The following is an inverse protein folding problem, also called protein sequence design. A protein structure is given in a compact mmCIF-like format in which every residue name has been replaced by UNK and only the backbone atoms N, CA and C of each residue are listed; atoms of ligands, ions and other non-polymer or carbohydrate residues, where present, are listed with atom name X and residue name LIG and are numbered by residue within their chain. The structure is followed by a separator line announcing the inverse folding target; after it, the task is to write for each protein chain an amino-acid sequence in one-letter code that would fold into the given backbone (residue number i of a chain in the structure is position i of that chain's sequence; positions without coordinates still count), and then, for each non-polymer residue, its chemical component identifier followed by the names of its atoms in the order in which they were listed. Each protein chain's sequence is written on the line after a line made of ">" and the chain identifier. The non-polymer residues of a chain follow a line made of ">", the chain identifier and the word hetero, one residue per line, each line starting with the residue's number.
data_IF_772285008507
#
_entry.id   IF_772285008507
#
_cell.length_a   1.000
_cell.length_b   1.000
_cell.length_c   1.000
_cell.angle_alpha   90.00
_cell.angle_beta   90.00
_cell.angle_gamma   90.00
#
_symmetry.space_group_name_H-M   'P 1'
#
loop_
_entity.id
_entity.type
_entity.pdbx_description
1 polymer ?
#
# COMPACT_ATOMS: atom_id res chain seq x y z
N UNK A 1 9.30 2.29 44.28
CA UNK A 1 9.43 3.55 43.40
C UNK A 1 10.50 3.32 42.37
N UNK A 2 11.79 2.46 42.81
CA UNK A 2 12.88 2.82 42.05
C UNK A 2 12.37 1.13 40.51
N UNK A 3 11.53 0.94 40.57
CA UNK A 3 11.15 -0.47 39.79
C UNK A 3 10.06 -0.08 39.08
N UNK A 4 9.36 1.38 39.09
CA UNK A 4 8.65 1.62 38.16
C UNK A 4 9.28 2.72 37.50
N UNK A 5 9.80 3.32 38.22
CA UNK A 5 11.18 4.60 37.48
C UNK A 5 11.91 3.52 35.89
N UNK A 6 12.07 2.29 36.30
CA UNK A 6 13.13 1.33 35.48
C UNK A 6 11.78 0.77 34.50
N UNK A 7 10.91 0.48 34.79
CA UNK A 7 9.39 -0.07 33.71
C UNK A 7 8.90 1.00 32.83
N UNK A 8 9.01 2.65 33.39
CA UNK A 8 8.98 3.67 32.70
C UNK A 8 9.97 4.01 31.74
N UNK A 9 11.09 3.61 31.76
CA UNK A 9 12.17 4.24 31.31
C UNK A 9 12.13 3.32 30.72
N UNK A 10 11.90 2.02 30.17
CA UNK A 10 12.22 0.38 29.33
C UNK A 10 11.00 1.20 28.51
N UNK A 11 9.71 1.26 29.10
CA UNK A 11 8.36 1.35 28.30
C UNK A 11 8.74 2.87 27.53
N UNK A 12 9.56 3.58 27.85
CA UNK A 12 9.96 4.80 27.20
C UNK A 12 11.12 4.38 25.22
N UNK A 13 11.89 3.60 26.06
CA UNK A 13 12.72 3.08 25.04
C UNK A 13 12.45 2.25 24.17
N UNK A 14 11.03 1.50 24.49
CA UNK A 14 10.70 0.58 23.92
C UNK A 14 9.68 1.40 23.06
N UNK A 15 8.77 2.78 23.33
CA UNK A 15 8.17 3.25 22.43
C UNK A 15 8.95 4.71 21.66
N UNK A 16 10.66 4.67 22.48
CA UNK A 16 11.45 5.36 21.09
C UNK A 16 11.71 4.56 19.79
N UNK A 17 12.01 3.00 20.07
CA UNK A 17 12.05 2.20 18.98
C UNK A 17 11.16 2.31 17.62
N UNK A 18 9.84 1.79 18.46
CA UNK A 18 8.55 1.71 17.51
C UNK A 18 8.14 2.99 16.93
N UNK A 19 7.98 2.56 15.45
CA UNK A 19 7.49 3.94 14.78
C UNK A 19 5.85 4.81 15.34
N UNK A 20 5.94 6.16 14.85
CA UNK A 20 4.83 6.66 14.50
C UNK A 20 4.05 6.97 13.35
N UNK A 21 3.09 6.93 12.56
CA UNK A 21 2.64 7.40 11.52
C UNK A 21 2.05 8.38 11.79
N UNK A 22 2.53 9.79 11.20
CA UNK A 22 1.89 10.97 11.34
C UNK A 22 0.94 11.51 10.42
N UNK A 23 0.06 12.05 10.24
CA UNK A 23 -0.90 12.43 9.38
C UNK A 23 -1.35 13.90 9.40
N UNK A 24 -0.78 14.82 8.58
CA UNK A 24 -1.31 16.16 8.67
C UNK A 24 -1.31 16.79 7.57
N UNK A 25 -1.42 17.97 7.32
CA UNK A 25 -1.59 18.93 6.30
C UNK A 25 0.40 19.01 5.56
N UNK A 26 -0.04 19.16 3.84
CA UNK A 26 1.63 19.22 3.50
C UNK A 26 2.18 20.28 4.10
N UNK A 27 2.90 20.52 4.52
CA UNK A 27 4.11 21.66 4.88
C UNK A 27 4.20 22.48 3.63
N UNK A 28 4.25 23.24 3.40
CA UNK A 28 4.32 24.82 2.20
C UNK A 28 5.86 24.53 2.09
N UNK A 29 7.13 23.98 3.12
CA UNK A 29 7.68 24.45 2.13
C UNK A 29 8.39 23.19 1.47
N UNK A 30 7.58 21.94 1.29
CA UNK A 30 7.87 20.81 0.04
C UNK A 30 7.46 21.21 -1.32
N UNK A 31 6.77 22.23 -1.26
CA UNK A 31 6.34 22.78 -2.88
C UNK A 31 6.61 24.03 -3.42
N UNK A 32 7.80 24.52 -2.69
CA UNK A 32 8.70 25.68 -3.37
C UNK A 32 7.40 26.74 -3.48
N UNK A 33 7.49 28.36 -3.55
CA UNK A 33 6.76 29.59 -3.82
C UNK A 33 6.49 29.19 -5.31
N UNK A 34 5.51 28.05 -5.74
CA UNK A 34 5.41 27.87 -6.79
C UNK A 34 3.47 27.89 -7.39
N UNK A 35 3.44 28.90 -7.37
CA UNK A 35 1.86 29.29 -7.95
C UNK A 35 0.99 29.58 -7.09
N UNK A 36 0.56 30.58 -6.40
CA UNK A 36 -0.35 31.05 -6.31
C UNK A 36 -1.62 31.53 -7.34
N UNK A 37 -1.41 30.89 -8.76
CA UNK A 37 -2.69 30.74 -9.33
C UNK A 37 -3.50 30.03 -10.53
N UNK A 38 -3.30 28.59 -9.53
CA UNK A 38 -4.12 27.72 -9.72
C UNK A 38 -5.42 27.69 -8.83
N UNK A 39 -6.87 27.91 -8.92
CA UNK A 39 -8.14 28.01 -8.44
C UNK A 39 -8.31 26.71 -8.46
N UNK A 40 -7.73 25.92 -7.06
CA UNK A 40 -8.36 24.60 -6.57
C UNK A 40 -7.52 24.41 -5.25
N UNK A 41 -8.51 25.24 -4.13
CA UNK A 41 -7.36 24.83 -2.93
C UNK A 41 -7.70 23.12 -2.60
N UNK A 42 -7.20 22.43 -3.17
CA UNK A 42 -7.24 20.53 -2.97
C UNK A 42 -6.17 20.62 -2.05
N UNK A 43 -6.75 20.54 -0.77
CA UNK A 43 -5.90 20.37 0.46
C UNK A 43 -4.94 19.31 0.19
N UNK A 44 -4.00 19.26 0.46
CA UNK A 44 -2.87 17.80 0.16
C UNK A 44 -2.35 17.55 1.96
N UNK A 45 -2.32 16.74 1.97
CA UNK A 45 -2.09 15.78 3.09
C UNK A 45 -0.90 15.10 3.19
N UNK A 46 0.22 14.95 3.99
CA UNK A 46 0.94 14.32 4.21
C UNK A 46 0.86 12.90 5.31
N UNK A 47 1.54 11.92 5.10
CA UNK A 47 1.03 10.79 5.75
C UNK A 47 2.77 10.76 5.67
N UNK A 48 3.72 10.56 7.16
CA UNK A 48 4.63 10.41 7.48
C UNK A 48 4.99 9.32 8.70
N UNK A 49 6.29 8.13 8.63
CA UNK A 49 6.08 7.18 9.15
C UNK A 49 8.09 7.86 9.88
N UNK A 50 7.98 7.85 11.47
CA UNK A 50 8.92 8.68 11.78
C UNK A 50 9.07 7.68 13.19
N UNK A 51 10.69 6.73 12.99
CA UNK A 51 10.73 6.25 13.63
C UNK A 51 12.56 6.51 14.34
N UNK A 52 12.70 6.78 15.29
CA UNK A 52 13.56 7.21 16.92
C UNK A 52 13.99 8.49 16.03
N UNK A 53 13.10 9.31 15.62
CA UNK A 53 13.57 10.68 15.33
C UNK A 53 13.61 11.32 13.61
N UNK A 54 13.87 10.08 12.79
CA UNK A 54 14.23 10.12 11.50
C UNK A 54 13.11 9.22 10.81
N UNK A 55 12.62 10.32 9.50
CA UNK A 55 11.65 10.26 8.62
C UNK A 55 12.19 8.63 7.96
N UNK A 56 11.31 7.72 7.51
CA UNK A 56 11.23 6.80 7.29
C UNK A 56 11.04 6.29 6.01
N UNK A 57 9.69 6.83 5.81
CA UNK A 57 8.81 7.03 4.67
C UNK A 57 7.72 8.26 4.53
N UNK A 58 7.42 8.68 3.45
CA UNK A 58 6.53 9.51 3.24
C UNK A 58 5.84 9.15 1.99
N UNK A 59 4.31 9.93 2.28
CA UNK A 59 3.20 9.75 1.17
C UNK A 59 2.44 10.54 1.15
N UNK A 60 2.55 11.65 -0.17
CA UNK A 60 1.56 12.83 0.00
C UNK A 60 0.11 12.27 -0.80
N UNK A 61 -0.81 12.66 -0.43
CA UNK A 61 -2.34 12.11 -0.71
C UNK A 61 -3.28 13.47 -0.85
N UNK A 62 -4.68 13.32 -1.34
CA UNK A 62 -5.33 14.76 -1.61
C UNK A 62 -6.89 13.74 -1.01
N UNK A 63 -7.47 14.32 -0.19
CA UNK A 63 -9.38 14.05 -0.17
C UNK A 63 -9.84 13.77 -1.40
N UNK A 64 -10.12 15.22 -2.13
CA UNK A 64 -10.48 15.00 -3.46
C UNK A 64 -9.96 14.42 -4.43
N UNK A 65 -9.06 13.72 -4.51
CA UNK A 65 -7.92 13.21 -5.73
C UNK A 65 -8.54 11.54 -5.06
N UNK A 66 -9.34 11.20 -5.07
CA UNK A 66 -9.99 10.11 -4.89
C UNK A 66 -9.37 8.98 -6.20
N UNK A 67 -8.32 8.27 -5.29
CA UNK A 67 -7.59 7.32 -6.43
C UNK A 67 -8.92 6.45 -6.88
N UNK A 68 -9.49 6.54 -8.36
CA UNK A 68 -10.18 5.36 -8.56
C UNK A 68 -9.25 3.71 -8.99
N UNK A 69 -8.00 3.51 -8.81
CA UNK A 69 -7.31 2.10 -8.85
C UNK A 69 -8.31 1.84 -7.79
N UNK A 70 -8.67 -0.10 -8.59
CA UNK A 70 -9.01 -0.82 -7.93
C UNK A 70 -10.97 -0.86 -7.87
N UNK A 71 -11.54 0.66 -8.07
CA UNK A 71 -13.09 0.55 -8.68
C UNK A 71 -13.44 -0.19 -9.83
N UNK A 72 -14.39 -0.83 -9.50
CA UNK A 72 -15.27 -2.10 -10.25
C UNK A 72 -16.23 -1.27 -11.04
N UNK A 73 -16.37 -1.22 -12.19
CA UNK A 73 -17.41 -0.45 -13.11
C UNK A 73 -18.11 -2.07 -13.89
N UNK A 74 -19.49 -1.51 -13.90
CA UNK A 74 -20.22 -2.43 -15.40
C UNK A 74 -19.98 -1.60 -16.18
N UNK A 75 -18.72 -1.98 -17.45
CA UNK A 75 -18.75 -0.93 -18.67
C UNK A 75 -19.42 -1.61 -19.77
N UNK A 76 -19.51 -0.46 -20.91
CA UNK A 76 -19.58 -1.19 -22.22
C UNK A 76 -18.52 -1.00 -23.53
N UNK A 77 -18.78 -2.44 -24.36
CA UNK A 77 -17.54 -2.32 -25.24
C UNK A 77 -17.74 -1.36 -26.66
N UNK A 78 -16.67 -0.33 -26.71
CA UNK A 78 -17.25 0.98 -28.00
C UNK A 78 -16.49 0.43 -28.71
N UNK A 79 -15.65 -0.28 -28.98
CA UNK A 79 -14.98 -0.01 -30.15
C UNK A 79 -13.66 -1.35 -29.92
N UNK A 80 -13.21 -2.07 -31.15
CA UNK A 80 -12.42 -3.19 -30.92
C UNK A 80 -11.29 -2.33 -31.65
N UNK A 81 -9.97 -2.89 -31.58
CA UNK A 81 -9.08 -2.43 -32.04
C UNK A 81 -8.09 -3.86 -32.23
N UNK A 82 -8.35 -4.25 -33.38
CA UNK A 82 -7.90 -5.71 -33.45
C UNK A 82 -6.04 -5.66 -33.53
N UNK A 83 -5.32 -4.58 -34.49
CA UNK A 83 -4.22 -4.65 -34.40
C UNK A 83 -3.17 -4.30 -32.81
N UNK A 84 -4.10 -4.22 -32.25
CA UNK A 84 -3.54 -3.63 -30.45
C UNK A 84 -3.92 -5.07 -29.80
N UNK A 85 -4.74 -5.60 -29.95
CA UNK A 85 -5.31 -6.66 -28.87
C UNK A 85 -5.88 -6.00 -27.86
N UNK A 86 -6.64 -5.09 -28.17
CA UNK A 86 -7.25 -4.16 -27.31
C UNK A 86 -8.83 -3.67 -27.67
N UNK A 87 -9.95 -3.20 -26.53
CA UNK A 87 -10.81 -2.59 -26.89
C UNK A 87 -10.86 -1.14 -26.08
N UNK A 88 -11.56 -0.43 -26.65
CA UNK A 88 -11.75 1.00 -25.18
C UNK A 88 -13.69 0.46 -24.60
N UNK A 89 -13.60 0.38 -23.80
CA UNK A 89 -14.71 0.09 -22.76
C UNK A 89 -15.49 1.73 -22.12
N UNK A 90 -16.46 2.30 -22.30
CA UNK A 90 -16.73 3.24 -21.81
C UNK A 90 -17.63 2.94 -20.35
N UNK A 91 -17.32 3.39 -19.34
CA UNK A 91 -17.46 3.38 -17.95
C UNK A 91 -18.37 4.53 -17.83
N UNK A 92 -18.75 5.02 -16.34
CA UNK A 92 -19.82 6.05 -15.71
C UNK A 92 -18.49 7.38 -16.47
N UNK A 93 -19.91 8.16 -16.79
CA UNK A 93 -19.62 9.77 -17.33
C UNK A 93 -19.14 9.91 -18.59
N UNK A 94 -19.65 8.58 -19.00
CA UNK A 94 -19.10 8.49 -20.81
C UNK A 94 -17.86 8.37 -21.14
N UNK A 95 -16.64 7.89 -20.08
CA UNK A 95 -15.32 8.12 -19.75
C UNK A 95 -14.65 7.12 -20.29
N UNK A 96 -13.89 6.63 -21.44
CA UNK A 96 -13.89 6.24 -22.09
C UNK A 96 -12.08 5.08 -21.51
N UNK A 97 -11.56 4.18 -21.30
CA UNK A 97 -10.90 3.02 -20.69
C UNK A 97 -10.06 2.17 -21.40
N UNK A 98 -9.37 1.99 -21.85
CA UNK A 98 -8.36 0.98 -22.29
C UNK A 98 -7.92 0.14 -22.10
N UNK A 99 -8.87 -1.25 -22.39
CA UNK A 99 -9.03 -2.54 -22.23
C UNK A 99 -7.78 -3.33 -23.24
N UNK A 100 -6.73 -3.98 -22.61
CA UNK A 100 -5.91 -5.36 -23.17
C UNK A 100 -6.84 -6.38 -23.14
N UNK A 101 -6.81 -7.18 -24.38
CA UNK A 101 -6.82 -8.44 -24.72
C UNK A 101 -5.86 -9.20 -24.21
N UNK A 102 -4.81 -9.53 -23.93
CA UNK A 102 -3.55 -10.26 -23.65
C UNK A 102 -3.75 -11.47 -23.75
N UNK A 103 -2.77 -12.78 -23.26
CA UNK A 103 -3.10 -13.84 -23.20
C UNK A 103 -2.59 -13.67 -21.51
N UNK A 104 -2.89 -14.35 -21.15
CA UNK A 104 -3.27 -14.48 -19.62
C UNK A 104 -3.65 -13.52 -18.59
N UNK A 105 -4.77 -12.60 -19.14
CA UNK A 105 -6.21 -11.78 -18.84
C UNK A 105 -7.21 -13.20 -18.30
N UNK A 106 -8.28 -12.60 -17.30
CA UNK A 106 -8.82 -13.27 -16.31
C UNK A 106 -9.78 -13.16 -18.20
N UNK A 107 -10.76 -14.57 -18.03
CA UNK A 107 -12.12 -14.54 -18.55
C UNK A 107 -12.91 -13.57 -18.53
N UNK A 108 -13.42 -12.53 -19.36
CA UNK A 108 -14.11 -11.16 -19.29
C UNK A 108 -15.74 -11.63 -18.70
N UNK A 109 -16.02 -11.04 -17.81
CA UNK A 109 -17.48 -11.42 -17.20
C UNK A 109 -18.94 -10.57 -18.01
N UNK A 110 -18.98 -10.94 -18.60
CA UNK A 110 -20.43 -10.12 -19.64
C UNK A 110 -21.81 -10.01 -18.56
N UNK A 111 -22.72 -9.16 -18.79
CA UNK A 111 -24.38 -9.27 -18.34
C UNK A 111 -25.31 -9.59 -19.31
N UNK A 112 -24.54 -9.02 -20.29
CA UNK A 112 -25.57 -9.32 -21.38
C UNK A 112 -25.93 -10.42 -22.20
N UNK A 113 -24.51 -11.46 -22.36
CA UNK A 113 -24.73 -12.54 -22.96
C UNK A 113 -23.47 -13.28 -22.17
N UNK A 114 -23.43 -15.23 -22.77
CA UNK A 114 -22.48 -15.60 -22.32
C UNK A 114 -21.53 -15.26 -23.41
N UNK A 115 -19.89 -15.00 -22.37
CA UNK A 115 -18.76 -15.22 -23.07
C UNK A 115 -18.60 -16.62 -24.32
N UNK A 116 -18.08 -16.32 -25.32
CA UNK A 116 -17.91 -17.51 -26.10
C UNK A 116 -15.93 -17.24 -26.81
N UNK A 117 -15.50 -16.77 -25.58
CA UNK A 117 -13.97 -16.28 -26.13
C UNK A 117 -13.49 -14.96 -27.22
N UNK A 118 -14.59 -14.56 -27.61
CA UNK A 118 -14.48 -12.56 -28.06
C UNK A 118 -15.05 -12.08 -27.51
N UNK A 119 -14.48 -10.88 -27.39
CA UNK A 119 -15.76 -9.58 -26.88
C UNK A 119 -16.04 -9.11 -28.16
N UNK A 120 -17.16 -8.21 -28.34
CA UNK A 120 -18.02 -8.08 -29.51
C UNK A 120 -18.39 -6.06 -29.15
N UNK A 121 -18.56 -5.40 -29.99
CA UNK A 121 -18.61 -3.72 -29.27
C UNK A 121 -20.25 -4.14 -28.82
N UNK A 122 -20.71 -3.64 -28.09
CA UNK A 122 -21.85 -3.50 -27.12
C UNK A 122 -22.39 -4.70 -26.09
N UNK A 123 -20.94 -5.07 -25.91
CA UNK A 123 -21.02 -6.77 -25.08
C UNK A 123 -20.81 -5.22 -23.65
N UNK A 124 -21.50 -5.76 -22.53
CA UNK A 124 -21.54 -5.36 -20.94
C UNK A 124 -20.45 -5.88 -20.30
N UNK A 125 -19.50 -5.90 -19.93
CA UNK A 125 -17.74 -6.25 -19.23
C UNK A 125 -17.92 -5.58 -17.87
N UNK A 126 -17.76 -6.22 -16.80
CA UNK A 126 -17.11 -6.08 -15.67
C UNK A 126 -15.81 -6.01 -15.52
N UNK A 127 -15.39 -4.25 -15.09
CA UNK A 127 -13.83 -4.00 -15.15
C UNK A 127 -13.56 -3.24 -14.54
N UNK A 128 -12.45 -3.87 -13.73
CA UNK A 128 -11.48 -2.98 -12.89
C UNK A 128 -10.44 -1.90 -13.52
N UNK A 129 -10.49 -0.93 -12.98
CA UNK A 129 -9.38 0.32 -13.27
C UNK A 129 -8.10 -0.30 -12.62
N UNK A 130 -7.19 -0.08 -13.37
CA UNK A 130 -5.91 -0.60 -13.08
C UNK A 130 -4.95 0.68 -13.15
N UNK A 131 -4.93 1.86 -13.53
CA UNK A 131 -4.41 3.01 -13.35
C UNK A 131 -5.17 4.03 -14.64
N UNK A 132 -5.01 5.11 -13.63
CA UNK A 132 -5.62 6.82 -14.27
C UNK A 132 -5.15 7.14 -15.47
N UNK A 133 -6.03 7.93 -15.80
CA UNK A 133 -5.83 8.53 -16.83
C UNK A 133 -4.14 9.83 -16.58
N UNK A 134 -3.64 9.47 -17.77
CA UNK A 134 -2.31 10.69 -17.26
C UNK A 134 -2.28 11.30 -18.27
N UNK A 135 -2.19 13.07 -18.48
CA UNK A 135 -1.90 13.58 -19.64
C UNK A 135 -2.98 13.16 -20.93
N UNK A 136 -2.63 12.84 -21.69
CA UNK A 136 -3.26 12.25 -22.87
C UNK A 136 -3.44 10.75 -23.34
N UNK A 137 -3.27 10.03 -22.26
CA UNK A 137 -3.30 8.85 -21.90
C UNK A 137 -4.30 8.50 -21.57
N UNK A 138 -5.29 7.03 -22.35
CA UNK A 138 -6.64 6.86 -21.21
C UNK A 138 -6.28 6.30 -19.93
N UNK A 139 -7.37 6.05 -18.71
CA UNK A 139 -7.45 5.02 -17.86
C UNK A 139 -7.22 3.94 -18.42
N UNK A 140 -6.72 2.74 -18.06
CA UNK A 140 -6.43 1.39 -18.30
C UNK A 140 -7.16 0.39 -17.26
N UNK A 141 -8.04 -0.70 -17.79
CA UNK A 141 -8.96 -1.55 -17.08
C UNK A 141 -8.64 -2.98 -17.39
N UNK A 142 -8.89 -3.65 -16.41
CA UNK A 142 -8.47 -4.90 -16.67
C UNK A 142 -9.92 -6.12 -16.50
N UNK A 143 -10.31 -6.94 -16.74
CA UNK A 143 -11.45 -8.16 -16.69
C UNK A 143 -10.66 -8.87 -15.01
N UNK A 144 -9.49 -8.99 -15.17
CA UNK A 144 -8.95 -9.40 -14.25
C UNK A 144 -9.35 -8.87 -12.57
N UNK A 145 -10.66 -8.69 -12.39
CA UNK A 145 -10.66 -8.36 -10.81
C UNK A 145 -10.49 -8.63 -9.97
N UNK A 146 -9.40 -7.86 -9.36
CA UNK A 146 -8.69 -8.50 -7.81
C UNK A 146 -9.42 -7.42 -6.68
N UNK A 147 -9.73 -7.99 -5.91
CA UNK A 147 -9.68 -7.43 -4.13
C UNK A 147 -9.23 -8.19 -3.00
N UNK A 148 -7.89 -6.92 -2.92
CA UNK A 148 -6.57 -6.89 -1.84
C UNK A 148 -7.18 -6.66 -0.43
N UNK A 149 -6.80 -7.59 0.79
CA UNK A 149 -6.72 -7.63 1.88
C UNK A 149 -5.64 -7.16 2.71
N UNK A 150 -5.17 -7.32 3.77
CA UNK A 150 -3.71 -7.33 4.92
C UNK A 150 -3.23 -9.01 4.37
N UNK A 151 -4.13 -10.15 4.19
CA UNK A 151 -3.75 -11.38 4.39
C UNK A 151 -4.00 -11.96 3.23
N UNK A 152 -4.78 -11.72 2.70
CA UNK A 152 -5.26 -12.15 1.53
C UNK A 152 -5.77 -11.56 -0.19
N UNK A 153 -5.34 -12.38 -1.30
CA UNK A 153 -5.74 -11.37 -2.48
C UNK A 153 -6.80 -12.78 -3.03
N UNK A 154 -7.85 -12.12 -3.34
CA UNK A 154 -8.94 -12.90 -4.36
C UNK A 154 -8.67 -12.06 -5.89
N UNK A 155 -8.96 -13.14 -6.34
CA UNK A 155 -8.46 -12.75 -8.35
C UNK A 155 -9.49 -13.31 -8.93
N UNK A 156 -10.15 -12.83 -9.86
CA UNK A 156 -10.99 -13.57 -11.06
C UNK A 156 -10.40 -14.53 -11.67
N UNK A 157 -10.60 -15.68 -12.22
CA UNK A 157 -9.86 -16.06 -13.42
C UNK A 157 -9.83 -17.81 -12.89
N UNK A 158 -8.43 -18.22 -13.12
CA UNK A 158 -7.76 -19.51 -12.38
C UNK A 158 -8.08 -19.84 -10.69
N UNK A 159 -8.85 -20.99 -10.30
CA UNK A 159 -9.13 -21.35 -9.30
C UNK A 159 -7.83 -21.76 -8.57
N UNK A 160 -6.86 -20.93 -8.29
CA UNK A 160 -5.14 -21.41 -7.73
C UNK A 160 -5.22 -20.79 -6.76
N UNK A 161 -4.61 -21.72 -5.50
CA UNK A 161 -4.26 -21.40 -4.24
C UNK A 161 -2.20 -21.10 -4.06
N UNK A 162 -2.03 -20.05 -3.66
CA UNK A 162 -0.89 -18.87 -3.72
C UNK A 162 -0.69 -18.97 -2.68
N UNK A 163 0.79 -19.18 -1.84
CA UNK A 163 0.98 -18.50 -0.42
C UNK A 163 2.86 -18.12 -1.01
N UNK A 164 2.43 -16.60 -0.30
CA UNK A 164 3.81 -16.04 -0.56
C UNK A 164 5.02 -16.52 -0.75
N UNK A 165 5.72 -16.94 -1.49
CA UNK A 165 7.27 -16.77 -1.66
C UNK A 165 8.06 -16.95 -0.78
N UNK A 166 7.86 -15.85 -0.30
CA UNK A 166 8.61 -15.28 0.81
C UNK A 166 8.75 -15.93 2.34
N UNK A 167 7.41 -16.38 2.87
CA UNK A 167 7.09 -17.42 3.60
C UNK A 167 8.38 -18.55 4.26
N UNK A 168 8.89 -18.87 5.13
CA UNK A 168 9.58 -20.39 5.66
C UNK A 168 8.36 -21.52 4.95
N UNK A 169 8.82 -22.83 4.61
CA UNK A 169 8.08 -23.72 4.38
C UNK A 169 7.43 -24.30 5.75
N UNK A 170 7.48 -24.48 6.70
CA UNK A 170 7.34 -24.26 7.81
C UNK A 170 5.64 -23.38 8.67
N UNK A 171 6.00 -22.53 8.17
CA UNK A 171 4.91 -21.20 8.12
C UNK A 171 4.17 -21.69 7.04
N UNK A 172 4.09 -22.01 5.56
CA UNK A 172 3.12 -22.43 4.62
C UNK A 172 2.54 -23.45 4.99
N UNK A 173 3.07 -24.57 5.74
CA UNK A 173 2.28 -25.57 5.97
C UNK A 173 1.37 -25.14 7.00
N UNK A 174 1.33 -24.79 8.06
CA UNK A 174 0.54 -23.99 9.08
C UNK A 174 -0.59 -23.40 8.08
N UNK A 175 -0.26 -22.26 7.06
CA UNK A 175 -1.36 -22.06 6.76
C UNK A 175 -2.40 -22.99 5.20
N UNK A 176 -1.41 -24.00 5.17
CA UNK A 176 -2.47 -24.91 4.47
C UNK A 176 -3.31 -25.78 5.13
N UNK A 177 -2.80 -26.19 6.22
CA UNK A 177 -3.33 -26.92 7.34
C UNK A 177 -4.73 -25.97 7.73
N UNK A 178 -4.22 -24.36 8.27
CA UNK A 178 -5.61 -23.69 8.46
C UNK A 178 -6.52 -23.49 7.40
N UNK A 179 -6.55 -23.40 6.05
CA UNK A 179 -6.85 -23.30 4.53
C UNK A 179 -7.78 -24.33 4.69
N UNK A 180 -7.38 -25.91 5.06
CA UNK A 180 -7.98 -27.02 4.88
C UNK A 180 -8.88 -27.00 6.26
N UNK A 181 -8.69 -26.71 6.93
CA UNK A 181 -9.80 -26.74 8.58
C UNK A 181 -10.93 -25.80 8.21
N UNK A 182 -10.60 -24.79 7.37
CA UNK A 182 -11.58 -23.48 7.75
C UNK A 182 -12.51 -23.95 6.69
N UNK A 183 -12.13 -25.20 5.95
CA UNK A 183 -13.22 -25.30 4.58
C UNK A 183 -12.95 -24.38 3.11
N UNK A 184 -11.76 -23.52 3.51
CA UNK A 184 -11.32 -22.69 2.51
C UNK A 184 -11.04 -23.38 1.19
N UNK A 185 -10.38 -24.65 1.18
CA UNK A 185 -9.71 -25.95 0.08
C UNK A 185 -9.97 -26.67 1.04
N UNK A 186 -10.16 -27.77 -0.43
CA UNK A 186 -10.28 -29.30 0.22
C UNK A 186 -8.70 -29.77 0.18
N UNK A 187 -8.68 -31.07 1.01
CA UNK A 187 -7.83 -31.73 1.53
C UNK A 187 -6.72 -31.64 0.48
N UNK A 188 -6.64 -31.67 -1.11
CA UNK A 188 -6.16 -31.53 -2.03
C UNK A 188 -5.72 -30.12 -2.67
N UNK A 189 -5.98 -29.59 -1.62
CA UNK A 189 -5.73 -27.76 -1.90
C UNK A 189 -6.60 -27.15 -2.82
N UNK A 190 -7.38 -27.67 -3.61
CA UNK A 190 -8.31 -26.60 -4.59
C UNK A 190 -9.06 -26.01 -3.77
N UNK A 191 -9.63 -24.68 -4.07
CA UNK A 191 -10.51 -23.95 -3.85
C UNK A 191 -11.63 -24.06 -3.75
N UNK A 192 -12.53 -24.39 -2.72
CA UNK A 192 -13.70 -24.31 -2.50
C UNK A 192 -14.69 -23.09 -3.37
N UNK A 193 -15.13 -23.16 -4.70
CA UNK A 193 -15.84 -22.70 -5.78
C UNK A 193 -17.27 -22.16 -5.46
N UNK A 194 -18.02 -21.23 -5.61
CA UNK A 194 -18.95 -21.09 -5.80
C UNK A 194 -20.10 -21.45 -6.70
N UNK A 195 -20.70 -22.19 -7.60
CA UNK A 195 -21.77 -22.06 -8.64
C UNK A 195 -22.41 -20.91 -8.46
N UNK A 196 -22.52 -20.68 -10.27
CA UNK A 196 -22.71 -19.53 -10.81
C UNK A 196 -22.27 -18.06 -10.46
N UNK A 197 -21.08 -18.23 -10.07
CA UNK A 197 -20.01 -17.30 -10.12
C UNK A 197 -18.55 -17.95 -10.77
N UNK A 198 -18.06 -16.71 -11.26
CA UNK A 198 -16.76 -16.69 -12.05
C UNK A 198 -15.77 -17.21 -10.93
N UNK A 199 -14.67 -18.27 -11.75
CA UNK A 199 -14.00 -19.22 -10.72
C UNK A 199 -12.87 -17.86 -10.53
N UNK A 200 -12.45 -18.11 -9.09
CA UNK A 200 -11.22 -17.03 -8.14
C UNK A 200 -10.37 -17.83 -7.60
N UNK A 201 -9.24 -17.12 -7.59
CA UNK A 201 -7.95 -17.64 -7.31
C UNK A 201 -7.91 -16.62 -5.75
N UNK A 202 -7.38 -17.71 -4.96
CA UNK A 202 -6.81 -17.35 -3.78
C UNK A 202 -5.21 -17.18 -3.28
N UNK A 203 -4.45 -15.84 -3.06
CA UNK A 203 -3.00 -15.54 -2.44
C UNK A 203 -2.84 -15.34 -1.03
N UNK A 204 -2.57 -15.99 -0.47
CA UNK A 204 -1.98 -15.70 0.93
C UNK A 204 -1.03 -14.86 1.22
N UNK A 205 -1.09 -13.95 1.73
CA UNK A 205 0.19 -12.98 1.64
C UNK A 205 1.38 -12.97 2.51
N UNK A 206 2.77 -12.57 2.77
CA UNK A 206 3.39 -12.25 3.76
C UNK A 206 2.97 -12.11 5.33
N UNK A 207 1.66 -11.11 5.16
CA UNK A 207 1.45 -10.50 6.73
C UNK A 207 0.79 -11.77 7.28
N UNK A 208 -0.13 -12.86 6.64
CA UNK A 208 -0.54 -14.20 7.34
C UNK A 208 0.52 -14.80 7.83
N UNK A 209 2.02 -15.00 7.37
CA UNK A 209 2.76 -15.56 7.87
C UNK A 209 3.39 -15.13 9.54
N UNK A 210 3.46 -13.47 9.42
CA UNK A 210 3.77 -12.77 10.66
C UNK A 210 2.83 -12.67 11.68
N UNK A 211 1.56 -12.81 11.36
CA UNK A 211 0.60 -12.61 12.33
C UNK A 211 0.62 -14.33 13.20
N UNK A 212 1.53 -15.44 12.88
CA UNK A 212 1.86 -16.02 13.76
C UNK A 212 2.81 -16.28 14.68
N UNK A 213 3.18 -15.02 14.73
CA UNK A 213 4.10 -14.96 15.93
C UNK A 213 3.68 -14.33 16.93
N UNK A 214 2.73 -13.87 16.19
CA UNK A 214 1.67 -12.64 17.84
C UNK A 214 1.15 -13.81 18.98
N UNK A 215 1.66 -13.85 20.07
CA UNK A 215 1.02 -14.76 21.25
C UNK A 215 -0.34 -13.53 21.84
N UNK A 216 -1.47 -14.34 22.03
CA UNK A 216 -2.14 -13.69 22.44
C UNK A 216 -3.31 -13.67 21.98
N UNK A 217 -3.43 -13.45 20.54
CA UNK A 217 -5.04 -13.64 19.75
C UNK A 217 -5.10 -14.89 18.61
N UNK A 218 -6.20 -15.30 18.59
CA UNK A 218 -6.77 -16.51 18.03
C UNK A 218 -6.31 -16.07 16.28
N UNK A 219 -4.96 -16.00 15.59
CA UNK A 219 -4.87 -15.49 14.08
C UNK A 219 -5.57 -16.37 13.32
N UNK A 220 -6.04 -17.51 13.78
CA UNK A 220 -7.34 -18.15 12.94
C UNK A 220 -8.20 -17.68 12.25
N UNK A 221 -8.89 -16.59 13.35
CA UNK A 221 -10.33 -16.02 13.40
C UNK A 221 -10.16 -14.61 13.07
N UNK A 222 -8.82 -13.68 13.05
CA UNK A 222 -8.72 -12.85 12.37
C UNK A 222 -8.70 -13.33 10.99
N UNK A 223 -7.79 -13.95 10.23
CA UNK A 223 -7.47 -14.53 8.76
C UNK A 223 -9.00 -14.96 8.18
N UNK A 224 -9.68 -15.57 9.31
CA UNK A 224 -10.92 -16.26 8.38
C UNK A 224 -11.70 -15.09 8.40
N UNK A 225 -11.56 -14.17 9.27
CA UNK A 225 -13.02 -13.01 9.13
C UNK A 225 -12.01 -12.24 8.00
N UNK A 226 -11.04 -12.02 7.42
CA UNK A 226 -10.98 -11.33 6.54
C UNK A 226 -11.58 -12.13 5.52
N UNK A 227 -10.60 -12.98 5.16
CA UNK A 227 -11.20 -14.13 4.56
C UNK A 227 -12.66 -14.23 3.81
N UNK A 228 -13.80 -14.52 5.11
CA UNK A 228 -15.23 -14.09 4.68
C UNK A 228 -15.87 -12.45 4.51
N UNK A 229 -15.01 -11.71 4.88
CA UNK A 229 -15.07 -10.12 4.59
C UNK A 229 -14.91 -10.52 2.74
N UNK A 230 -13.69 -10.58 2.32
CA UNK A 230 -13.21 -10.36 1.17
C UNK A 230 -14.18 -11.61 -0.36
N UNK A 231 -14.44 -12.40 0.28
CA UNK A 231 -14.86 -13.30 -0.47
C UNK A 231 -16.51 -12.60 -0.25
N UNK A 232 -17.29 -12.46 0.47
CA UNK A 232 -18.61 -11.96 0.54
C UNK A 232 -18.38 -10.08 -0.86
N UNK A 233 -17.39 -9.78 -0.34
CA UNK A 233 -17.06 -8.28 -1.17
C UNK A 233 -17.21 -8.73 -2.96
N UNK A 234 -16.40 -10.08 -2.75
CA UNK A 234 -16.47 -10.38 -4.57
C UNK A 234 -17.04 -10.80 -5.21
N UNK A 235 -17.88 -11.83 -4.21
CA UNK A 235 -19.44 -12.27 -4.82
C UNK A 235 -20.41 -11.06 -4.92
N UNK A 236 -20.30 -10.26 -4.02
CA UNK A 236 -21.65 -8.86 -4.45
C UNK A 236 -21.13 -8.60 -5.83
N UNK A 237 -19.92 -8.13 -5.73
CA UNK A 237 -19.66 -7.46 -7.41
C UNK A 237 -20.57 -7.98 -8.31
N UNK A 238 -20.06 -9.80 -8.50
CA UNK A 238 -20.33 -10.36 -9.86
C UNK A 238 -22.26 -10.44 -9.73
N UNK A 239 -22.15 -10.67 -8.65
CA UNK A 239 -24.26 -10.87 -8.57
C UNK A 239 -24.62 -9.36 -8.48
N UNK A 240 -24.35 -7.77 -8.60
CA UNK A 240 -24.86 -6.76 -8.43
C UNK A 240 -24.18 -6.63 -10.04
N UNK A 241 -23.33 -6.88 -10.42
CA UNK A 241 -22.74 -6.80 -12.16
C UNK A 241 -24.36 -7.67 -12.69
N UNK A 242 -24.91 -8.63 -12.27
CA UNK A 242 -25.94 -8.75 -13.12
C UNK A 242 -26.97 -8.42 -12.96
N UNK A 243 -27.49 -7.08 -12.30
CA UNK A 243 -28.75 -6.91 -11.77
C UNK A 243 -28.83 -5.25 -11.70
N UNK A 244 -27.62 -4.62 -12.23
CA UNK A 244 -27.46 -3.66 -12.28
C UNK A 244 -27.29 -2.86 -13.68
N UNK A 245 -27.84 -1.56 -14.00
CA UNK A 245 -27.53 -0.75 -15.48
C UNK A 245 -26.47 -0.79 -15.66
N UNK A 246 -25.83 -0.85 -16.72
CA UNK A 246 -24.86 -0.24 -17.18
C UNK A 246 -24.09 0.79 -16.88
N UNK A 247 -22.60 0.87 -16.84
CA UNK A 247 -21.94 2.23 -16.21
C UNK A 247 -22.40 2.87 -14.82
N UNK A 248 -22.71 1.39 -13.96
CA UNK A 248 -23.08 1.56 -12.83
C UNK A 248 -21.41 1.50 -12.39
N UNK A 249 -20.84 1.92 -11.22
CA UNK A 249 -19.64 1.43 -10.03
C UNK A 249 -20.73 0.48 -9.47
N UNK A 250 -19.68 -0.85 -8.77
CA UNK A 250 -20.34 -1.68 -8.62
C UNK A 250 -19.11 -2.09 -7.27
N UNK A 251 -18.21 -1.50 -6.98
CA UNK A 251 -17.10 -1.44 -6.03
C UNK A 251 -16.35 -0.31 -6.16
N UNK A 252 -16.07 0.76 -5.34
CA UNK A 252 -15.43 1.68 -5.29
C UNK A 252 -14.32 1.40 -4.41
N UNK A 253 -13.05 2.25 -4.98
CA UNK A 253 -11.49 1.95 -4.45
C UNK A 253 -11.82 2.07 -3.42
N UNK A 254 -10.88 2.25 -2.49
CA UNK A 254 -10.31 2.08 -1.36
C UNK A 254 -10.25 3.85 -1.45
N UNK A 255 -10.38 4.48 0.27
CA UNK A 255 -10.14 5.71 0.45
C UNK A 255 -8.81 6.36 0.20
N UNK A 256 -8.53 7.38 -0.27
CA UNK A 256 -7.25 8.33 -0.30
C UNK A 256 -6.37 8.11 1.24
N UNK A 257 -7.08 7.80 2.21
CA UNK A 257 -6.43 7.69 3.15
C UNK A 257 -6.12 6.13 3.46
N UNK A 258 -6.84 5.30 2.95
CA UNK A 258 -6.60 3.69 3.15
C UNK A 258 -5.44 3.92 2.02
N UNK A 259 -5.51 4.28 0.94
CA UNK A 259 -3.96 3.90 -0.12
C UNK A 259 -3.00 4.61 0.80
N UNK A 260 -2.85 5.87 1.07
CA UNK A 260 -1.82 6.41 2.04
C UNK A 260 -1.35 5.98 3.17
N UNK A 261 -2.11 4.83 3.35
CA UNK A 261 -1.77 3.91 4.69
C UNK A 261 -1.14 2.86 4.11
N UNK A 262 -1.27 2.42 2.99
CA UNK A 262 -0.78 1.02 2.60
C UNK A 262 0.63 1.12 3.03
N UNK A 263 1.12 1.91 2.21
CA UNK A 263 2.71 1.80 2.21
C UNK A 263 3.45 1.54 3.94
N UNK A 264 2.61 1.91 5.16
CA UNK A 264 2.72 1.98 6.55
C UNK A 264 2.48 0.43 6.65
N UNK A 265 1.82 -0.44 6.37
CA UNK A 265 1.01 -1.01 7.14
C UNK A 265 2.33 -2.38 7.19
N UNK A 266 3.05 -2.57 6.65
CA UNK A 266 4.34 -3.27 6.68
C UNK A 266 5.45 -3.44 7.77
N UNK A 267 5.45 -1.85 8.38
CA UNK A 267 6.08 -1.13 9.38
C UNK A 267 5.81 -1.49 10.57
N UNK A 268 6.72 -1.53 11.40
CA UNK A 268 6.87 -1.89 13.24
C UNK A 268 6.28 0.02 13.23
N UNK A 269 4.83 0.36 13.81
CA UNK A 269 4.53 1.18 14.24
C UNK A 269 3.41 1.00 15.74
N UNK A 270 3.31 1.98 16.32
CA UNK A 270 2.28 2.04 17.67
C UNK A 270 1.56 2.47 17.54
N UNK A 271 1.69 3.89 16.93
CA UNK A 271 0.92 5.08 17.04
C UNK A 271 0.36 5.73 15.56
N UNK A 272 -1.21 6.30 15.65
CA UNK A 272 -0.82 7.00 14.29
C UNK A 272 -1.40 8.43 15.07
N UNK A 273 -1.05 9.19 14.84
CA UNK A 273 -1.45 11.02 14.89
C UNK A 273 -1.52 11.74 14.11
N UNK A 274 -2.71 12.51 13.78
CA UNK A 274 -3.19 13.46 12.92
C UNK A 274 -3.81 14.51 14.20
N UNK A 275 -3.51 16.03 13.37
CA UNK A 275 -4.03 16.71 13.91
C UNK A 275 -5.23 17.43 13.04
N UNK A 276 -5.99 16.55 11.89
CA UNK A 276 -7.01 16.86 11.39
C UNK A 276 -7.88 15.81 11.74
N UNK A 277 -9.02 16.94 12.44
CA UNK A 277 -10.32 16.33 12.73
C UNK A 277 -11.18 15.17 12.40
N UNK A 278 -11.36 15.46 10.76
CA UNK A 278 -11.51 14.60 9.91
C UNK A 278 -11.16 13.59 9.41
N UNK A 279 -9.91 13.45 9.33
CA UNK A 279 -9.11 12.37 9.34
C UNK A 279 -9.24 11.43 10.45
N UNK A 280 -9.15 11.30 11.86
CA UNK A 280 -9.36 11.10 12.83
C UNK A 280 -10.56 10.28 13.01
N UNK A 281 -11.71 11.00 12.24
CA UNK A 281 -13.07 10.06 12.50
C UNK A 281 -12.54 8.73 11.34
N UNK A 282 -11.76 9.34 10.22
CA UNK A 282 -12.09 8.40 9.01
C UNK A 282 -11.39 6.75 9.44
N UNK A 283 -9.79 7.85 10.51
CA UNK A 283 -9.00 6.29 11.13
C UNK A 283 -9.82 5.59 11.91
N UNK A 284 -10.70 6.01 12.80
CA UNK A 284 -11.57 5.30 13.69
C UNK A 284 -12.64 4.79 12.90
N UNK A 285 -12.84 4.63 11.69
CA UNK A 285 -14.00 4.03 11.10
C UNK A 285 -13.39 2.98 10.45
N UNK A 286 -11.90 2.82 9.81
CA UNK A 286 -11.49 2.24 9.39
C UNK A 286 -10.87 1.19 10.50
N UNK A 287 -10.55 1.68 11.49
CA UNK A 287 -10.67 0.60 12.77
C UNK A 287 -11.68 -0.20 13.50
N UNK A 288 -13.15 0.56 13.05
CA UNK A 288 -14.11 -0.46 13.45
C UNK A 288 -14.58 -1.66 12.14
N UNK A 289 -14.17 -1.08 11.36
CA UNK A 289 -14.15 -2.11 9.90
C UNK A 289 -12.92 -3.09 9.76
N UNK A 290 -12.12 -2.94 11.06
CA UNK A 290 -11.32 -4.13 11.21
C UNK A 290 -10.06 -3.87 10.19
N UNK A 291 -9.85 -2.81 9.45
CA UNK A 291 -9.27 -2.40 8.31
C UNK A 291 -7.60 -2.36 8.70
N UNK A 292 -6.40 -3.04 8.18
CA UNK A 292 -5.01 -2.95 7.91
C UNK A 292 -4.59 -3.10 9.43
N UNK A 293 -5.48 -3.69 10.21
CA UNK A 293 -4.76 -3.71 11.98
C UNK A 293 -4.81 -2.69 12.75
N UNK A 294 -5.59 -1.50 12.33
CA UNK A 294 -5.44 -0.69 13.08
C UNK A 294 -6.30 -0.97 14.07
N UNK A 295 -7.08 -1.99 14.64
CA UNK A 295 -7.85 -3.15 15.84
C UNK A 295 -6.75 -2.28 16.98
N UNK A 296 -5.49 -2.87 16.97
CA UNK A 296 -3.99 -3.04 17.56
C UNK A 296 -3.27 -1.66 17.79
N UNK A 297 -4.17 -0.36 17.24
CA UNK A 297 -2.82 0.66 16.99
C UNK A 297 -3.72 2.06 17.79
N UNK A 298 -3.02 2.58 18.84
CA UNK A 298 -3.26 3.77 19.19
C UNK A 298 -3.76 4.79 18.12
N UNK A 299 -4.56 5.33 18.03
CA UNK A 299 -5.06 6.53 17.16
C UNK A 299 -5.36 7.50 18.06
N UNK A 300 -4.74 8.80 17.91
CA UNK A 300 -4.35 10.11 18.68
C UNK A 300 -5.04 11.41 17.87
N UNK A 301 -6.00 12.21 18.12
CA UNK A 301 -5.79 13.68 17.72
C UNK A 301 -5.02 13.84 18.55
N UNK A 302 -4.03 14.71 17.76
CA UNK A 302 -3.45 15.81 18.59
C UNK A 302 -4.25 17.23 18.41
N UNK A 303 -4.01 17.79 19.54
CA UNK A 303 -4.95 19.54 19.39
C UNK A 303 -3.89 20.03 20.48
N UNK A 304 -3.06 20.91 20.16
CA UNK A 304 -2.35 22.16 20.35
C UNK A 304 -3.06 23.44 19.38
N UNK A 305 -3.00 24.64 20.24
CA UNK A 305 -3.22 25.98 19.25
C UNK A 305 -1.99 26.71 18.92
N UNK A 306 -0.85 26.56 19.55
CA UNK A 306 0.62 27.01 19.49
C UNK A 306 1.34 26.70 18.46
N UNK A 307 1.13 25.10 18.54
CA UNK A 307 2.03 24.08 17.72
C UNK A 307 1.57 23.14 16.83
N UNK A 308 1.37 22.84 15.57
CA UNK A 308 0.76 21.65 14.34
C UNK A 308 1.87 20.66 14.65
N UNK A 309 1.21 19.76 14.31
CA UNK A 309 2.05 18.48 14.39
C UNK A 309 3.21 18.78 13.84
N UNK A 310 2.88 19.41 12.05
CA UNK A 310 4.12 19.15 11.10
C UNK A 310 5.00 19.90 11.96
N UNK A 311 5.31 21.25 12.46
CA UNK A 311 6.27 21.85 13.53
C UNK A 311 6.70 21.04 14.41
N UNK A 312 5.80 20.44 15.59
CA UNK A 312 6.37 19.84 16.09
C UNK A 312 7.22 18.18 16.07
N UNK A 313 6.69 18.04 15.37
CA UNK A 313 7.97 16.77 14.81
C UNK A 313 8.83 17.30 13.55
N UNK A 314 9.37 18.62 13.63
CA UNK A 314 9.74 19.72 12.29
C UNK A 314 9.70 18.77 10.68
N UNK A 315 8.83 18.62 10.38
CA UNK A 315 8.37 17.73 9.60
C UNK A 315 9.12 18.13 8.33
N UNK A 316 8.83 19.66 7.71
CA UNK A 316 9.05 20.52 6.66
C UNK A 316 11.07 20.11 6.69
N UNK A 317 11.34 20.58 7.59
CA UNK A 317 13.06 20.55 7.29
C UNK A 317 13.43 19.23 7.26
N UNK A 318 13.02 18.04 8.10
CA UNK A 318 13.79 16.73 7.88
C UNK A 318 13.35 16.45 6.47
N UNK A 319 12.13 16.73 5.56
CA UNK A 319 11.73 16.59 4.16
C UNK A 319 12.54 16.87 3.48
N UNK A 320 12.86 18.35 3.96
CA UNK A 320 13.88 19.20 3.22
C UNK A 320 15.41 18.12 3.35
N UNK A 321 15.88 18.56 4.57
CA UNK A 321 17.50 17.50 4.56
C UNK A 321 17.48 15.72 3.65
N UNK A 322 16.28 15.21 4.12
CA UNK A 322 15.60 13.87 3.34
C UNK A 322 15.62 14.00 1.90
N UNK A 323 15.29 14.72 0.97
CA UNK A 323 14.99 15.36 -0.19
C UNK A 323 16.26 15.64 -0.98
N UNK A 324 17.31 16.16 -0.01
CA UNK A 324 18.75 16.55 -0.49
C UNK A 324 19.37 16.05 -1.14
N UNK A 325 20.27 16.71 -2.44
CA UNK A 325 21.42 15.52 -3.15
C UNK A 325 22.07 15.42 -2.79
N UNK A 326 22.38 15.69 -1.42
CA UNK A 326 23.40 15.42 -0.36
C UNK A 326 22.81 14.73 0.90
N UNK A 327 23.10 13.36 1.32
CA UNK A 327 22.89 12.78 2.21
C UNK A 327 24.00 12.40 2.95
N UNK A 328 24.16 12.89 4.38
CA UNK A 328 25.13 12.52 5.43
C UNK A 328 24.87 11.25 6.62
N UNK A 329 26.03 10.51 6.33
CA UNK A 329 25.92 9.18 7.26
C UNK A 329 26.12 9.71 8.59
N UNK A 330 26.30 8.95 9.54
CA UNK A 330 26.98 8.92 10.90
C UNK A 330 28.17 8.79 11.12
N UNK A 331 28.49 7.83 10.14
CA UNK A 331 29.87 7.49 9.98
C UNK A 331 31.28 9.01 8.85
N UNK A 332 30.24 9.71 8.91
CA UNK A 332 30.51 11.07 7.66
C UNK A 332 31.03 10.93 6.47
N UNK A 333 30.80 9.64 6.03
CA UNK A 333 30.70 9.78 4.95
C UNK A 333 29.20 10.35 3.96
N UNK A 334 29.46 9.75 2.72
CA UNK A 334 27.98 11.23 2.34
C UNK A 334 27.19 10.48 1.04
N UNK A 335 26.38 10.56 1.07
CA UNK A 335 25.39 9.59 -0.35
C UNK A 335 25.21 11.16 -0.91
N UNK A 336 25.21 10.72 -2.96
CA UNK A 336 24.82 12.37 -3.90
C UNK A 336 23.59 11.10 -4.82
N UNK A 337 22.83 11.82 -4.31
CA UNK A 337 21.32 10.99 -5.09
C UNK A 337 20.79 12.30 -5.96
N UNK A 338 21.40 11.98 -7.34
CA UNK A 338 21.00 12.46 -8.67
C UNK A 338 19.60 11.85 -9.14
N UNK A 339 18.66 12.55 -9.68
CA UNK A 339 17.67 11.93 -10.46
C UNK A 339 17.40 13.19 -11.86
N UNK A 340 17.61 11.88 -12.70
CA UNK A 340 17.26 12.22 -14.28
C UNK A 340 16.73 12.16 -14.51
N UNK A 341 16.08 12.89 -16.13
CA UNK A 341 14.77 11.97 -16.66
C UNK A 341 14.40 10.69 -17.29
N UNK A 342 15.98 10.07 -16.62
CA UNK A 342 15.36 8.26 -17.40
C UNK A 342 15.95 7.58 -16.20
N UNK A 343 16.75 7.96 -15.03
CA UNK A 343 17.10 6.95 -13.75
C UNK A 343 17.46 7.96 -12.72
N UNK A 344 17.99 7.49 -12.02
CA UNK A 344 18.35 8.04 -10.93
C UNK A 344 19.98 7.53 -10.26
N UNK A 345 20.81 8.07 -10.15
CA UNK A 345 21.97 8.01 -9.73
C UNK A 345 22.43 8.19 -7.94
N UNK A 346 22.98 7.11 -8.07
CA UNK A 346 23.26 7.20 -6.47
C UNK A 346 25.15 6.83 -6.22
N UNK A 347 25.58 8.11 -5.56
CA UNK A 347 27.04 7.52 -5.67
C UNK A 347 27.28 7.42 -4.13
N UNK A 348 28.23 6.89 -3.44
CA UNK A 348 28.43 6.62 -2.20
C UNK A 348 30.26 7.55 -1.98
N UNK A 349 30.23 8.47 -1.35
CA UNK A 349 31.50 9.00 -1.07
C UNK A 349 31.73 8.77 0.20
N UNK A 350 33.26 8.16 0.39
CA UNK A 350 33.41 7.70 1.83
C UNK A 350 34.39 9.06 2.61
N UNK A 351 34.49 10.06 2.08
CA UNK A 351 34.80 11.19 2.75
C UNK A 351 36.08 11.33 3.92
N UNK A 352 36.22 11.91 4.87
CA UNK A 352 37.14 11.70 5.50
C UNK A 352 36.99 10.93 6.70
N UNK A 353 36.42 9.75 6.52
CA UNK A 353 35.86 8.66 7.27
C UNK A 353 37.69 7.45 7.61
N UNK A 354 38.28 8.15 8.42
CA UNK A 354 39.47 7.59 8.69
C UNK A 354 39.06 6.87 10.54
N UNK A 355 38.21 7.10 11.08
CA UNK A 355 37.91 6.38 12.17
C UNK A 355 36.44 6.12 12.83
N UNK A 356 35.38 5.06 12.56
CA UNK A 356 34.39 5.12 13.31
C UNK A 356 34.25 5.60 14.89
N UNK A 357 33.24 6.28 15.57
CA UNK A 357 33.10 6.43 16.54
C UNK A 357 33.10 4.58 17.35
N UNK A 358 33.83 4.02 18.32
CA UNK A 358 33.78 2.94 18.90
C UNK A 358 34.72 1.78 18.56
N UNK A 359 35.49 2.07 17.51
CA UNK A 359 36.70 0.84 16.23
C UNK A 359 37.46 0.84 17.02
N UNK A 360 38.24 -0.19 17.88
CA UNK A 360 39.69 -0.76 18.42
C UNK A 360 40.57 -0.24 17.58
N UNK A 361 41.68 0.61 17.59
CA UNK A 361 42.94 1.36 17.40
C UNK A 361 43.89 0.15 16.41
N UNK A 362 42.97 -1.05 16.34
CA UNK A 362 43.63 -2.14 15.32
C UNK A 362 42.53 -2.87 14.38
N UNK A 363 41.44 -2.23 13.78
CA UNK A 363 40.28 -2.06 12.93
C UNK A 363 41.33 -1.98 11.76
N UNK A 364 41.13 -2.97 10.27
CA UNK A 364 41.66 -2.72 9.47
C UNK A 364 40.74 -1.60 8.12
N UNK A 365 41.97 -0.58 7.12
CA UNK A 365 41.50 -0.36 6.81
C UNK A 365 39.80 -0.93 5.54
N UNK A 366 40.25 -1.88 5.79
CA UNK A 366 39.31 -2.85 4.84
C UNK A 366 37.89 -3.25 5.38
N UNK A 367 37.84 -3.02 6.70
CA UNK A 367 36.87 -3.19 7.92
C UNK A 367 35.81 -1.95 8.17
N UNK A 368 36.83 -1.02 8.18
CA UNK A 368 36.55 0.26 8.10
C UNK A 368 35.43 0.87 6.93
N UNK A 369 35.41 0.14 5.85
CA UNK A 369 35.35 0.55 4.49
C UNK A 369 33.94 -0.62 4.50
N UNK A 370 34.17 -1.72 4.85
CA UNK A 370 32.78 -2.40 4.52
C UNK A 370 31.97 -2.14 5.46
N UNK A 371 32.02 -1.38 6.92
CA UNK A 371 30.91 -1.09 7.86
C UNK A 371 30.48 0.24 7.03
N UNK A 372 31.30 1.45 6.67
CA UNK A 372 30.57 2.63 5.65
C UNK A 372 30.04 1.93 4.42
N UNK A 373 30.02 1.19 3.58
CA UNK A 373 29.43 0.14 2.31
C UNK A 373 28.22 0.01 3.50
N UNK A 374 27.77 -0.82 4.39
CA UNK A 374 26.68 -1.22 5.34
C UNK A 374 26.00 -0.27 5.45
N UNK A 375 26.37 0.97 6.34
CA UNK A 375 25.78 1.72 6.22
C UNK A 375 24.91 2.85 5.35
N UNK A 376 25.60 3.17 4.55
CA UNK A 376 25.12 3.48 3.24
C UNK A 376 24.25 2.69 2.25
N UNK A 377 24.37 1.33 2.02
CA UNK A 377 23.46 0.57 1.87
C UNK A 377 22.14 0.83 2.60
N UNK A 378 22.12 0.68 3.89
CA UNK A 378 20.71 0.92 4.61
C UNK A 378 20.13 2.46 4.61
N UNK A 379 20.92 3.23 3.80
CA UNK A 379 20.55 4.64 4.25
C UNK A 379 19.77 4.73 2.60
N UNK A 380 20.59 3.69 1.41
CA UNK A 380 19.53 3.95 0.33
C UNK A 380 18.78 3.45 0.29
N UNK A 381 18.53 1.86 0.92
CA UNK A 381 17.35 1.72 0.95
C UNK A 381 16.30 2.20 1.69
N UNK A 382 16.67 3.17 2.56
CA UNK A 382 15.55 4.47 3.05
C UNK A 382 14.97 5.27 2.30
N UNK A 383 16.49 6.25 1.57
CA UNK A 383 16.26 7.18 0.43
C UNK A 383 15.17 6.31 -0.81
N UNK A 384 14.98 5.25 -0.94
CA UNK A 384 14.54 4.74 -2.45
C UNK A 384 13.08 4.71 -1.34
N UNK A 385 12.79 4.13 -0.56
CA UNK A 385 11.51 4.54 -0.10
C UNK A 385 11.28 5.99 0.38
N UNK A 386 11.78 6.83 0.65
CA UNK A 386 11.67 8.24 0.93
C UNK A 386 11.08 8.76 -0.25
N UNK A 387 11.78 8.32 -1.65
CA UNK A 387 11.49 9.23 -2.84
C UNK A 387 10.82 8.92 -3.50
N UNK A 388 10.35 7.66 -3.25
CA UNK A 388 9.28 6.66 -4.36
C UNK A 388 10.25 5.90 -5.77
N UNK A 389 11.27 5.54 -5.26
CA UNK A 389 12.02 5.14 -6.37
C UNK A 389 12.16 4.04 -6.85
#
# INVERSE_FOLDING_TARGET
>A
RQTTARQDREQQRINRELGRVLITACPDSIYGKRRQTETSETERLLAALVRQDRLVAVHTFSRELQSRIGAVYLGKVKKIVKNLNACFVEIAGQEQCFLHMGQGEASPFLTNRAYDGRLLEGDEVLVQIQQEAIKTKQAAVTTGITLQGEYFVFAAGAAKVGISKKLRESRKEFLRQFLVRRQITDPEGALVQEEGLPSFGLVVRTQAGLLLEQEGQSWEDILYQEYVRLRRQFTSIFLQGRHRTCYSCLHEAGSALEEALKPFLTGEYEEVVTDLPFIYEELLQLQEQRRFSLDQKNIRLYQDPDFSLDKLYSLGTRLEEAMGKMVWLKSGANLVVEQTESLTAIDVNTGKCTKLPGTSVHSSSTDTLRQVNLEAAGEVARQLRLRNL
#
